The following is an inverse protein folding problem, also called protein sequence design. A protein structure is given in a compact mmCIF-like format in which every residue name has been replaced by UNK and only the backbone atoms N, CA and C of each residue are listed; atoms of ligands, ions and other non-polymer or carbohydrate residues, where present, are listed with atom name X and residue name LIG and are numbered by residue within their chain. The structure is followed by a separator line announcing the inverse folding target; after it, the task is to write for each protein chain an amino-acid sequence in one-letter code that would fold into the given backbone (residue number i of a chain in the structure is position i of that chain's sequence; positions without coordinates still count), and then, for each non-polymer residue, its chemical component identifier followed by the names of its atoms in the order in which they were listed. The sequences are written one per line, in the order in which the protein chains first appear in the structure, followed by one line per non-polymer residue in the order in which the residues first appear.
data_IF_085684469008
#
_entry.id   IF_085684469008
#
_cell.length_a   1.000
_cell.length_b   1.000
_cell.length_c   1.000
_cell.angle_alpha   90.00
_cell.angle_beta   90.00
_cell.angle_gamma   90.00
#
_symmetry.space_group_name_H-M   'P 1'
#
loop_
_entity.id
_entity.type
_entity.pdbx_description
1 polymer ?
#
# COMPACT_ATOMS: atom_id res chain seq x y z
N UNK A 1 89.07 10.47 -35.41
CA UNK A 1 88.43 10.63 -34.18
C UNK A 1 87.29 11.23 -33.99
N UNK A 2 87.08 12.06 -35.47
CA UNK A 2 85.50 12.59 -35.79
C UNK A 2 84.25 11.55 -36.09
N UNK A 3 85.02 10.75 -36.59
CA UNK A 3 84.04 9.51 -37.69
C UNK A 3 83.35 8.54 -36.34
N UNK A 4 83.40 8.61 -35.07
CA UNK A 4 83.57 8.15 -33.94
C UNK A 4 82.32 9.31 -32.85
N UNK A 5 82.60 9.90 -33.43
CA UNK A 5 81.50 11.15 -32.33
C UNK A 5 80.43 11.20 -33.31
N UNK A 6 80.17 11.07 -34.71
CA UNK A 6 79.36 11.08 -35.63
C UNK A 6 77.85 9.82 -35.59
N UNK A 7 78.85 8.67 -35.24
CA UNK A 7 78.13 7.44 -34.87
C UNK A 7 77.32 7.64 -33.22
N UNK A 8 78.15 7.75 -32.52
CA UNK A 8 77.15 8.33 -31.03
C UNK A 8 76.44 9.11 -30.98
N UNK A 9 76.35 10.25 -31.89
CA UNK A 9 75.13 11.01 -31.91
C UNK A 9 74.11 10.38 -32.69
N UNK A 10 74.26 9.64 -33.99
CA UNK A 10 73.21 9.51 -34.13
C UNK A 10 72.45 8.43 -33.64
N UNK A 11 73.25 7.32 -33.04
CA UNK A 11 72.30 6.43 -31.73
C UNK A 11 71.80 6.99 -30.62
N UNK A 12 72.46 8.10 -30.40
CA UNK A 12 71.64 9.29 -29.28
C UNK A 12 70.62 9.93 -29.19
N UNK A 13 70.43 10.19 -31.14
CA UNK A 13 69.47 10.87 -31.70
C UNK A 13 68.02 9.77 -31.99
N UNK A 14 68.38 8.45 -32.02
CA UNK A 14 67.76 7.42 -32.57
C UNK A 14 66.92 7.16 -31.17
N UNK A 15 67.95 6.68 -29.92
CA UNK A 15 67.32 6.70 -28.80
C UNK A 15 66.20 7.73 -28.18
N UNK A 16 66.81 9.12 -28.26
CA UNK A 16 65.74 10.17 -28.21
C UNK A 16 64.51 10.36 -28.37
N UNK A 17 64.44 9.46 -30.04
CA UNK A 17 63.21 10.07 -30.66
C UNK A 17 62.40 8.69 -30.14
N UNK A 18 62.95 7.36 -29.71
CA UNK A 18 62.15 6.66 -28.95
C UNK A 18 61.65 6.25 -27.96
N UNK A 19 62.50 7.19 -26.91
CA UNK A 19 61.70 7.61 -25.77
C UNK A 19 60.72 8.72 -25.64
N UNK A 20 60.84 9.13 -27.03
CA UNK A 20 59.55 10.45 -26.93
C UNK A 20 58.29 9.85 -27.49
N UNK A 21 58.39 8.37 -28.08
CA UNK A 21 57.24 8.01 -28.80
C UNK A 21 56.67 6.57 -27.46
N UNK A 22 57.13 7.03 -26.33
CA UNK A 22 56.74 6.13 -25.08
C UNK A 22 55.54 6.87 -23.82
N UNK A 23 55.59 8.58 -24.34
CA UNK A 23 55.28 9.04 -23.77
C UNK A 23 53.74 9.71 -23.44
N UNK A 24 52.59 9.07 -24.50
CA UNK A 24 51.50 9.42 -24.83
C UNK A 24 50.40 8.57 -23.37
N UNK A 25 50.34 8.91 -22.40
CA UNK A 25 49.30 8.80 -21.54
C UNK A 25 48.38 8.99 -22.09
N UNK A 26 47.31 9.08 -22.96
CA UNK A 26 46.11 9.36 -23.17
C UNK A 26 45.53 8.84 -22.02
N UNK A 27 44.89 9.70 -21.68
CA UNK A 27 43.64 9.82 -20.19
C UNK A 27 42.23 9.71 -21.07
N UNK A 28 42.03 7.76 -20.98
CA UNK A 28 40.73 7.73 -21.66
C UNK A 28 39.57 7.85 -21.12
N UNK A 29 39.23 9.36 -21.10
CA UNK A 29 37.86 9.63 -20.50
C UNK A 29 37.44 9.69 -22.26
N UNK A 30 36.11 9.29 -22.14
CA UNK A 30 35.39 9.06 -23.38
C UNK A 30 34.17 10.29 -22.86
N UNK A 31 34.35 11.99 -23.90
CA UNK A 31 33.70 12.52 -23.65
C UNK A 31 32.39 12.26 -25.12
N UNK A 32 31.32 12.14 -25.26
CA UNK A 32 30.51 12.33 -26.10
C UNK A 32 29.68 13.78 -26.38
N UNK A 33 30.13 15.04 -27.60
CA UNK A 33 29.35 16.11 -27.76
C UNK A 33 30.13 16.93 -26.78
N UNK A 34 31.25 16.77 -26.20
CA UNK A 34 32.76 17.89 -25.61
C UNK A 34 34.27 17.45 -25.09
N UNK A 35 34.66 18.45 -25.22
CA UNK A 35 35.88 18.28 -25.09
C UNK A 35 36.44 18.63 -23.60
N UNK A 36 35.79 18.51 -22.82
CA UNK A 36 36.04 18.85 -21.31
C UNK A 36 35.40 17.72 -20.51
N UNK A 37 35.47 16.42 -20.68
CA UNK A 37 34.53 15.36 -20.00
C UNK A 37 34.95 15.76 -18.38
N UNK A 38 33.26 15.31 -17.85
CA UNK A 38 33.60 15.54 -16.17
C UNK A 38 34.20 14.31 -15.24
N UNK A 39 34.26 13.22 -16.06
CA UNK A 39 34.02 11.88 -15.99
C UNK A 39 34.76 10.37 -16.73
N UNK A 40 34.68 9.23 -16.44
CA UNK A 40 35.02 8.52 -17.52
C UNK A 40 34.05 9.07 -18.76
N UNK A 41 33.20 8.50 -18.43
CA UNK A 41 32.06 8.82 -19.19
C UNK A 41 31.68 9.93 -19.39
N UNK A 42 31.40 11.47 -20.18
CA UNK A 42 30.76 12.69 -20.12
C UNK A 42 29.80 12.85 -21.63
N UNK A 43 28.46 12.24 -21.27
CA UNK A 43 27.34 12.66 -22.04
C UNK A 43 27.26 14.27 -22.32
N UNK A 44 27.40 15.42 -23.14
CA UNK A 44 26.58 16.66 -23.23
C UNK A 44 25.78 16.74 -23.84
N UNK A 45 24.45 16.68 -23.97
CA UNK A 45 23.65 17.15 -24.88
C UNK A 45 22.47 17.87 -24.33
N UNK A 46 21.61 19.26 -24.72
CA UNK A 46 20.72 20.05 -24.60
C UNK A 46 18.99 19.42 -24.76
N UNK A 47 19.16 18.66 -25.53
CA UNK A 47 17.85 18.07 -26.43
C UNK A 47 18.26 16.45 -26.49
N UNK A 48 19.19 15.73 -26.45
CA UNK A 48 19.25 14.06 -26.40
C UNK A 48 19.32 13.37 -25.15
N UNK A 49 18.65 12.06 -24.61
CA UNK A 49 18.63 11.68 -23.56
C UNK A 49 19.95 10.16 -23.34
N UNK A 50 20.56 9.65 -22.31
CA UNK A 50 20.45 8.18 -22.44
C UNK A 50 19.31 7.01 -22.92
N UNK A 51 19.70 6.36 -23.95
CA UNK A 51 19.09 4.96 -23.62
C UNK A 51 19.95 3.98 -23.28
N UNK A 52 19.23 3.45 -22.13
CA UNK A 52 19.77 2.46 -21.67
C UNK A 52 19.88 0.87 -22.10
N UNK A 53 20.68 -0.36 -22.53
CA UNK A 53 19.88 -1.51 -23.15
C UNK A 53 18.58 -1.85 -22.66
N UNK A 54 17.78 -2.49 -23.91
CA UNK A 54 16.74 -2.96 -23.17
C UNK A 54 16.58 -4.37 -23.30
N UNK A 55 16.23 -4.80 -22.27
CA UNK A 55 16.21 -6.28 -21.92
C UNK A 55 14.87 -6.70 -21.32
N UNK A 56 14.71 -7.84 -21.78
CA UNK A 56 13.78 -8.63 -21.10
C UNK A 56 14.21 -9.53 -19.85
N UNK A 57 14.05 -9.06 -18.54
CA UNK A 57 14.12 -9.87 -17.23
C UNK A 57 12.94 -11.10 -16.86
N UNK A 58 13.66 -11.75 -16.75
CA UNK A 58 12.36 -12.76 -16.42
C UNK A 58 12.32 -12.83 -14.65
N UNK A 59 13.26 -12.73 -13.87
CA UNK A 59 12.99 -12.07 -12.48
C UNK A 59 14.35 -10.94 -12.02
N UNK A 60 14.08 -10.59 -10.64
CA UNK A 60 15.51 -9.74 -10.47
C UNK A 60 16.09 -10.67 -9.80
N UNK A 61 16.51 -12.19 -9.03
CA UNK A 61 17.29 -12.77 -9.13
C UNK A 61 17.98 -13.10 -10.12
N UNK A 62 18.02 -13.15 -11.28
CA UNK A 62 18.76 -13.79 -12.16
C UNK A 62 19.50 -12.97 -12.98
N UNK A 63 20.99 -12.61 -13.45
CA UNK A 63 21.27 -12.39 -14.26
C UNK A 63 21.08 -11.94 -15.65
N UNK A 64 20.70 -13.26 -16.40
CA UNK A 64 20.27 -13.41 -17.57
C UNK A 64 18.75 -12.02 -17.94
N UNK A 65 19.00 -11.90 -18.82
CA UNK A 65 19.80 -12.11 -20.50
C UNK A 65 20.87 -11.66 -20.82
N UNK A 66 21.15 -10.74 -19.28
CA UNK A 66 22.31 -9.74 -19.61
C UNK A 66 23.94 -10.71 -18.91
N UNK A 67 24.73 -10.63 -19.92
CA UNK A 67 26.16 -11.27 -19.50
C UNK A 67 26.96 -10.51 -19.55
N UNK A 68 28.47 -10.57 -19.32
CA UNK A 68 29.43 -10.09 -19.19
C UNK A 68 30.13 -11.18 -20.16
N UNK A 69 30.97 -10.64 -21.17
CA UNK A 69 31.78 -10.82 -21.97
C UNK A 69 32.77 -11.84 -21.65
N UNK A 70 33.43 -11.19 -20.76
CA UNK A 70 35.21 -10.94 -20.26
C UNK A 70 35.29 -12.13 -18.79
N UNK A 71 34.15 -12.22 -18.43
CA UNK A 71 33.85 -12.74 -17.06
C UNK A 71 33.04 -13.63 -16.70
N UNK A 72 32.73 -14.93 -16.02
CA UNK A 72 31.79 -15.88 -15.91
C UNK A 72 30.35 -15.10 -15.30
N UNK A 73 30.68 -13.85 -14.30
CA UNK A 73 30.04 -13.29 -13.81
C UNK A 73 29.32 -12.16 -14.00
N UNK A 74 28.23 -11.29 -13.90
CA UNK A 74 27.60 -10.49 -14.44
C UNK A 74 28.71 -8.86 -13.05
N UNK A 75 28.84 -7.87 -13.82
CA UNK A 75 29.70 -6.74 -13.05
C UNK A 75 28.69 -6.25 -12.20
N UNK A 76 28.56 -5.91 -10.90
CA UNK A 76 27.74 -5.20 -10.33
C UNK A 76 28.30 -3.36 -10.51
N UNK A 77 27.15 -3.17 -10.82
CA UNK A 77 26.92 -1.38 -11.26
C UNK A 77 26.72 -1.65 -12.64
N UNK A 78 26.49 -2.69 -13.60
CA UNK A 78 25.52 -2.86 -14.35
C UNK A 78 24.40 -2.24 -14.98
N UNK A 79 23.81 -1.43 -15.62
CA UNK A 79 22.19 -0.79 -15.56
C UNK A 79 21.95 -0.82 -17.16
N UNK A 80 20.51 -1.43 -16.78
CA UNK A 80 19.97 -1.83 -17.98
C UNK A 80 18.68 -1.29 -17.84
N UNK A 81 17.15 -1.33 -18.96
CA UNK A 81 15.98 -1.09 -18.36
C UNK A 81 15.08 -2.17 -19.16
N UNK A 82 14.40 -2.51 -18.20
CA UNK A 82 13.73 -3.62 -18.16
C UNK A 82 12.25 -3.34 -18.80
N UNK A 83 12.18 -4.53 -20.12
CA UNK A 83 10.71 -3.91 -20.65
C UNK A 83 9.76 -4.84 -20.25
N UNK A 84 9.72 -6.02 -19.33
CA UNK A 84 9.17 -6.89 -19.19
C UNK A 84 8.27 -6.92 -18.31
N UNK A 85 6.80 -7.35 -17.58
CA UNK A 85 6.32 -7.69 -16.68
C UNK A 85 6.39 -8.91 -16.04
N UNK A 86 6.26 -9.11 -14.96
CA UNK A 86 5.83 -10.66 -14.44
C UNK A 86 5.38 -10.65 -13.36
N UNK A 87 4.60 -11.66 -13.02
CA UNK A 87 3.07 -11.85 -11.53
C UNK A 87 3.54 -13.12 -10.77
N UNK A 88 4.80 -13.68 -11.05
CA UNK A 88 5.08 -14.73 -10.19
C UNK A 88 5.35 -15.06 -8.70
N UNK A 89 5.29 -13.57 -8.18
CA UNK A 89 5.37 -13.11 -6.54
C UNK A 89 6.71 -12.83 -6.18
N UNK A 90 7.56 -13.12 -5.59
CA UNK A 90 8.77 -12.92 -5.21
C UNK A 90 9.68 -12.81 -6.28
N UNK A 91 10.20 -11.71 -6.41
CA UNK A 91 11.30 -11.24 -7.93
C UNK A 91 11.08 -11.26 -8.64
N UNK A 92 9.59 -10.27 -8.60
CA UNK A 92 8.67 -9.91 -10.30
C UNK A 92 9.60 -8.52 -10.48
N UNK A 93 9.31 -8.64 -11.74
CA UNK A 93 9.67 -7.43 -12.70
C UNK A 93 8.74 -6.44 -13.11
N UNK A 94 9.38 -5.31 -13.58
CA UNK A 94 8.33 -4.68 -13.83
C UNK A 94 9.15 -3.33 -14.54
N UNK A 95 8.64 -2.78 -15.62
CA UNK A 95 8.89 -2.01 -16.60
C UNK A 95 9.81 -0.35 -15.87
N UNK A 96 10.79 -0.60 -16.28
CA UNK A 96 12.00 -0.29 -15.66
C UNK A 96 13.45 0.15 -15.41
N UNK A 97 14.18 0.84 -15.24
CA UNK A 97 15.32 0.95 -14.93
C UNK A 97 16.06 0.09 -13.60
N UNK A 98 16.90 -0.92 -14.14
CA UNK A 98 17.29 -2.09 -13.21
C UNK A 98 19.12 -1.40 -12.87
N UNK A 99 19.30 -1.61 -11.58
CA UNK A 99 20.99 -1.62 -11.43
C UNK A 99 21.54 -2.92 -10.71
N UNK A 100 22.35 -3.90 -11.11
CA UNK A 100 22.73 -5.35 -10.99
C UNK A 100 23.79 -5.21 -9.64
N UNK A 101 23.22 -5.31 -8.64
CA UNK A 101 24.24 -5.23 -6.93
C UNK A 101 25.15 -6.51 -7.16
N UNK A 102 25.16 -7.24 -7.92
CA UNK A 102 26.19 -8.54 -7.64
C UNK A 102 25.49 -9.94 -7.48
N UNK A 103 24.15 -10.07 -7.20
CA UNK A 103 23.35 -10.80 -6.99
C UNK A 103 21.72 -10.96 -7.39
N UNK A 104 21.04 -9.69 -7.48
CA UNK A 104 19.88 -9.57 -8.09
C UNK A 104 20.08 -7.62 -8.46
N UNK A 105 18.93 -7.62 -9.67
CA UNK A 105 18.47 -6.91 -10.22
C UNK A 105 17.54 -5.50 -9.00
N UNK A 106 18.22 -4.43 -8.90
CA UNK A 106 17.36 -3.84 -8.12
C UNK A 106 17.16 -2.61 -8.63
N UNK A 107 15.30 -2.21 -8.66
CA UNK A 107 15.05 -1.18 -9.42
C UNK A 107 14.99 0.34 -9.49
N UNK A 108 15.55 0.64 -9.61
CA UNK A 108 16.13 2.11 -10.02
C UNK A 108 14.78 3.47 -9.94
N UNK A 109 13.68 3.08 -9.42
CA UNK A 109 12.24 3.64 -9.14
C UNK A 109 11.52 3.65 -8.41
N UNK A 110 10.90 4.19 -7.52
CA UNK A 110 9.96 4.02 -6.49
C UNK A 110 8.74 2.89 -6.57
N UNK A 111 8.68 1.94 -6.19
CA UNK A 111 7.66 0.78 -6.16
C UNK A 111 6.85 1.18 -5.25
N UNK A 112 5.62 1.99 -5.23
CA UNK A 112 4.42 2.38 -4.78
C UNK A 112 3.35 2.22 -5.30
N UNK A 113 2.15 1.76 -4.12
CA UNK A 113 0.58 0.99 -4.59
C UNK A 113 -0.25 1.42 -3.23
N UNK A 114 -1.02 2.05 -3.42
CA UNK A 114 -2.17 2.75 -2.80
C UNK A 114 -2.88 2.58 -3.27
N UNK A 115 -4.30 2.22 -2.66
CA UNK A 115 -5.62 2.07 -2.29
C UNK A 115 -6.38 2.37 -1.02
N UNK A 116 -7.07 3.28 -1.09
CA UNK A 116 -8.47 4.07 0.07
C UNK A 116 -10.09 3.31 -0.74
N UNK A 117 -10.69 2.27 0.00
CA UNK A 117 -12.14 2.60 -0.45
C UNK A 117 -12.64 3.04 0.69
N UNK A 118 -14.19 4.14 0.59
CA UNK A 118 -13.90 4.75 1.96
C UNK A 118 -16.03 4.39 2.02
N UNK A 119 -16.57 4.14 2.94
CA UNK A 119 -17.71 4.47 3.01
C UNK A 119 -18.57 5.76 2.30
N UNK A 120 -19.58 4.70 1.23
CA UNK A 120 -20.58 5.63 0.70
C UNK A 120 -21.30 6.33 1.28
N UNK A 121 -22.24 7.31 1.34
CA UNK A 121 -23.84 7.85 1.80
C UNK A 121 -24.66 6.24 1.14
N UNK A 122 -26.02 6.23 2.34
CA UNK A 122 -26.89 5.54 1.87
C UNK A 122 -27.50 5.60 0.76
N UNK A 123 -27.61 4.87 -0.21
CA UNK A 123 -28.56 4.61 -1.29
C UNK A 123 -29.28 5.51 -1.53
N UNK A 124 -29.94 6.54 -2.28
CA UNK A 124 -30.69 7.58 -2.03
C UNK A 124 -31.04 9.11 -1.21
N UNK A 125 -29.66 9.07 -1.44
CA UNK A 125 -29.32 10.32 -0.39
C UNK A 125 -29.11 11.40 -1.39
N UNK A 126 -30.22 12.26 -2.26
CA UNK A 126 -29.61 13.63 -2.51
C UNK A 126 -28.72 14.11 -2.94
N UNK A 127 -28.20 14.17 -2.09
CA UNK A 127 -26.70 14.86 -2.14
C UNK A 127 -25.55 14.25 -1.49
N UNK A 128 -24.71 13.53 -2.33
CA UNK A 128 -23.32 13.14 -1.61
C UNK A 128 -22.61 14.02 -0.78
N UNK A 129 -22.99 15.25 -0.50
CA UNK A 129 -22.27 16.03 0.50
C UNK A 129 -23.10 15.72 1.90
N UNK A 130 -24.30 15.02 2.03
CA UNK A 130 -25.03 14.63 2.85
C UNK A 130 -24.23 13.47 3.93
N UNK A 131 -24.63 13.67 5.42
CA UNK A 131 -24.29 12.96 6.26
C UNK A 131 -23.90 11.15 5.76
N UNK A 132 -22.50 11.00 5.88
CA UNK A 132 -21.96 9.30 5.84
C UNK A 132 -22.71 8.36 6.58
N UNK A 133 -23.44 8.72 7.29
CA UNK A 133 -23.75 7.56 8.58
C UNK A 133 -25.09 6.77 7.77
N UNK A 134 -24.60 5.91 8.17
CA UNK A 134 -25.76 4.58 7.44
C UNK A 134 -26.20 4.26 9.30
N UNK A 135 -27.48 4.08 8.69
CA UNK A 135 -28.26 3.66 10.49
C UNK A 135 -27.98 2.32 10.42
N UNK A 136 -27.87 1.22 11.57
CA UNK A 136 -27.48 -0.01 11.76
C UNK A 136 -28.89 -0.21 12.85
N UNK A 137 -29.51 -1.41 12.69
CA UNK A 137 -30.64 -1.71 13.75
C UNK A 137 -30.16 -2.85 14.51
N UNK A 138 -30.37 -3.52 15.97
CA UNK A 138 -29.88 -4.94 16.61
C UNK A 138 -30.51 -5.75 15.77
N UNK A 139 -29.45 -6.79 15.56
CA UNK A 139 -29.68 -7.98 15.16
C UNK A 139 -30.10 -9.80 15.98
N UNK A 140 -30.75 -10.27 15.89
CA UNK A 140 -31.12 -11.38 16.53
C UNK A 140 -29.89 -12.23 17.13
N UNK A 141 -29.18 -12.50 16.14
CA UNK A 141 -27.52 -13.17 16.11
C UNK A 141 -26.23 -12.51 15.18
N UNK A 142 -25.35 -13.17 15.46
CA UNK A 142 -24.46 -12.51 14.66
C UNK A 142 -24.19 -12.96 13.00
N UNK A 143 -25.06 -14.01 12.53
CA UNK A 143 -25.05 -14.06 10.99
C UNK A 143 -25.64 -13.59 10.46
N UNK A 144 -26.49 -12.49 11.10
CA UNK A 144 -27.21 -11.11 10.53
C UNK A 144 -26.34 -9.77 10.53
N UNK A 145 -26.45 -9.44 9.66
CA UNK A 145 -25.39 -8.36 9.51
C UNK A 145 -25.93 -7.44 8.15
N UNK A 146 -25.59 -6.01 8.36
CA UNK A 146 -25.51 -5.07 7.42
C UNK A 146 -24.25 -4.85 6.89
N UNK A 147 -24.56 -4.52 5.87
CA UNK A 147 -23.46 -4.48 4.70
C UNK A 147 -22.90 -3.03 4.56
N UNK A 148 -21.95 -2.71 4.92
CA UNK A 148 -21.14 -1.38 4.98
C UNK A 148 -21.02 -0.46 3.33
N UNK A 149 -22.03 0.25 3.43
CA UNK A 149 -22.30 1.39 1.83
C UNK A 149 -20.50 1.49 1.37
N UNK A 150 -20.99 1.12 0.10
CA UNK A 150 -19.11 1.04 -0.73
C UNK A 150 -18.27 0.27 -0.37
N UNK A 151 -18.49 -0.29 0.67
CA UNK A 151 -17.64 -1.36 1.30
C UNK A 151 -17.98 -2.60 0.79
N UNK A 152 -18.82 -2.83 -0.08
CA UNK A 152 -19.36 -4.52 0.08
C UNK A 152 -19.00 -4.39 -1.77
N UNK A 153 -18.41 -5.74 -2.31
CA UNK A 153 -17.97 -6.42 -3.50
C UNK A 153 -17.01 -5.97 -3.97
N UNK A 154 -16.30 -4.99 -3.14
CA UNK A 154 -15.26 -4.48 -4.01
C UNK A 154 -13.93 -5.27 -4.49
N UNK A 155 -13.17 -4.78 -5.07
CA UNK A 155 -12.17 -5.08 -5.69
C UNK A 155 -11.09 -4.57 -5.50
N UNK A 156 -10.14 -5.03 -5.09
CA UNK A 156 -8.58 -4.22 -5.30
C UNK A 156 -7.25 -5.31 -5.94
N UNK A 157 -6.84 -4.35 -6.95
CA UNK A 157 -6.05 -5.32 -8.12
C UNK A 157 -4.34 -4.67 -7.52
N UNK A 158 -3.71 -5.51 -6.90
CA UNK A 158 -2.52 -4.96 -6.71
C UNK A 158 -1.62 -4.56 -7.86
N UNK A 159 -0.89 -3.29 -8.04
CA UNK A 159 -0.06 -2.70 -9.14
C UNK A 159 1.43 -4.09 -8.92
N UNK A 160 1.78 -4.06 -8.04
CA UNK A 160 3.15 -5.04 -7.75
C UNK A 160 2.89 -5.98 -6.81
N UNK A 161 3.24 -7.45 -7.04
CA UNK A 161 3.53 -8.08 -5.98
C UNK A 161 4.39 -8.20 -4.56
N UNK A 162 4.15 -8.53 -3.20
CA UNK A 162 4.44 -8.60 -2.59
C UNK A 162 3.51 -8.09 -1.27
N UNK A 163 4.55 -7.76 -0.17
CA UNK A 163 3.76 -7.57 1.33
C UNK A 163 2.83 -6.11 1.18
N UNK A 164 1.47 -6.15 1.46
CA UNK A 164 0.64 -5.31 1.55
C UNK A 164 0.12 -5.36 2.82
N UNK A 165 -0.27 -4.43 3.61
CA UNK A 165 -0.74 -3.64 4.87
C UNK A 165 -2.07 -3.50 4.20
N UNK A 166 -2.88 -4.15 4.70
CA UNK A 166 -4.36 -3.70 4.91
C UNK A 166 -4.84 -3.33 6.54
N UNK A 167 -5.13 -2.23 6.07
CA UNK A 167 -5.61 -1.22 7.40
C UNK A 167 -7.43 -0.92 6.90
N UNK A 168 -8.08 -1.60 8.01
CA UNK A 168 -9.44 -1.58 8.38
C UNK A 168 -9.69 -0.59 9.04
N UNK A 169 -10.39 0.77 9.18
CA UNK A 169 -10.64 1.62 9.97
C UNK A 169 -12.61 1.52 10.09
N UNK A 170 -12.75 1.66 11.39
CA UNK A 170 -14.29 1.46 11.49
C UNK A 170 -14.85 2.57 12.44
N UNK A 171 -16.07 2.70 12.35
CA UNK A 171 -16.74 3.89 13.33
C UNK A 171 -18.07 3.49 13.69
N UNK A 172 -18.11 3.17 14.94
CA UNK A 172 -19.78 2.94 15.44
C UNK A 172 -19.88 4.02 15.98
N UNK A 173 -21.70 4.40 16.34
CA UNK A 173 -21.80 4.49 17.44
C UNK A 173 -23.43 4.78 17.98
N UNK A 174 -23.77 4.38 19.17
CA UNK A 174 -24.94 3.73 19.51
C UNK A 174 -26.28 4.58 19.53
N UNK A 175 -27.31 4.08 18.82
CA UNK A 175 -28.37 4.95 18.97
C UNK A 175 -29.43 5.77 20.16
N UNK A 176 -30.28 6.36 19.63
CA UNK A 176 -30.98 7.18 21.08
C UNK A 176 -31.26 6.49 22.10
N UNK A 177 -30.87 6.55 23.74
CA UNK A 177 -31.33 5.66 24.75
C UNK A 177 -32.98 6.44 25.45
N UNK A 178 -33.88 5.15 25.55
CA UNK A 178 -35.15 5.87 26.43
C UNK A 178 -34.61 6.06 27.91
N UNK A 179 -35.47 7.66 28.54
CA UNK A 179 -35.41 7.77 29.89
C UNK A 179 -35.55 6.47 30.63
N UNK A 180 -34.91 5.36 31.42
CA UNK A 180 -35.50 4.22 32.39
C UNK A 180 -34.88 4.50 33.47
N UNK A 181 -34.75 6.07 34.08
CA UNK A 181 -34.38 6.41 35.61
C UNK A 181 -35.22 7.78 36.19
N UNK A 182 -36.02 7.45 36.68
CA UNK A 182 -36.72 9.17 36.97
C UNK A 182 -36.02 9.88 37.93
N UNK A 183 -36.21 11.29 38.32
CA UNK A 183 -35.86 11.98 39.16
C UNK A 183 -34.04 12.74 39.14
N UNK A 184 -33.85 13.26 37.78
CA UNK A 184 -32.71 13.90 37.24
C UNK A 184 -31.45 12.91 37.18
N UNK A 185 -31.56 11.49 37.20
CA UNK A 185 -30.54 10.03 37.15
C UNK A 185 -30.13 10.28 35.31
N UNK A 186 -29.08 9.70 35.37
CA UNK A 186 -28.39 9.63 34.02
C UNK A 186 -28.78 8.17 33.84
N UNK A 187 -29.56 8.47 32.47
CA UNK A 187 -29.89 6.96 31.63
C UNK A 187 -28.39 6.65 30.91
N UNK A 188 -27.68 5.58 30.96
CA UNK A 188 -26.70 5.23 29.78
C UNK A 188 -26.88 3.65 29.29
N UNK A 189 -26.80 3.69 28.12
CA UNK A 189 -27.17 2.25 27.66
C UNK A 189 -25.31 2.06 26.80
N UNK A 190 -25.50 0.82 26.57
CA UNK A 190 -24.19 0.45 25.53
C UNK A 190 -25.05 -0.54 24.46
N UNK A 191 -24.50 -0.45 23.35
CA UNK A 191 -24.64 -1.08 22.41
C UNK A 191 -23.41 -1.99 21.59
N UNK A 192 -23.42 -3.17 21.39
CA UNK A 192 -22.43 -3.94 21.66
C UNK A 192 -22.22 -4.58 20.17
N UNK A 193 -21.71 -5.14 19.58
CA UNK A 193 -21.07 -5.68 18.21
C UNK A 193 -20.23 -6.60 17.49
N UNK A 194 -19.98 -6.17 16.50
CA UNK A 194 -18.88 -6.88 15.64
C UNK A 194 -19.17 -6.36 14.24
N UNK A 195 -17.67 -5.87 13.83
CA UNK A 195 -17.28 -5.60 12.17
C UNK A 195 -16.92 -7.38 11.76
N UNK A 196 -17.23 -7.41 10.63
CA UNK A 196 -16.96 -8.77 9.96
C UNK A 196 -16.06 -7.79 8.67
N UNK A 197 -15.05 -7.99 8.02
CA UNK A 197 -14.03 -7.55 7.27
C UNK A 197 -13.54 -9.19 6.41
N UNK A 198 -13.90 -9.20 5.26
CA UNK A 198 -13.72 -10.51 4.35
C UNK A 198 -13.12 -10.14 3.57
N UNK A 199 -11.56 -10.94 3.32
CA UNK A 199 -11.01 -10.38 2.14
C UNK A 199 -10.59 -12.07 1.87
N UNK A 200 -10.77 -11.77 0.02
CA UNK A 200 -10.30 -13.38 -0.37
C UNK A 200 -9.94 -12.92 -1.65
N UNK A 201 -9.05 -13.92 -2.35
CA UNK A 201 -8.18 -13.69 -4.03
C UNK A 201 -7.36 -14.84 -3.51
N UNK A 202 -6.45 -15.39 -4.42
CA UNK A 202 -5.01 -16.21 -4.87
C UNK A 202 -4.26 -16.10 -3.70
N UNK A 203 -4.17 -16.94 -2.69
CA UNK A 203 -2.89 -16.92 -1.46
C UNK A 203 -3.67 -16.08 -0.18
N UNK A 204 -5.06 -15.17 -0.50
CA UNK A 204 -5.20 -14.46 0.68
C UNK A 204 -6.71 -14.67 0.91
N UNK A 205 -6.82 -15.30 2.52
CA UNK A 205 -7.46 -15.54 2.68
C UNK A 205 -8.13 -15.41 4.26
N UNK A 206 -9.46 -14.09 4.30
CA UNK A 206 -9.62 -13.68 5.62
C UNK A 206 -10.89 -13.74 5.37
N UNK A 207 -11.73 -14.62 6.17
CA UNK A 207 -13.38 -14.92 6.43
C UNK A 207 -13.89 -15.23 7.71
N UNK A 208 -14.59 -13.84 7.95
CA UNK A 208 -14.70 -14.38 9.52
C UNK A 208 -16.43 -15.24 9.29
N UNK A 209 -16.42 -16.29 10.57
CA UNK A 209 -17.02 -17.34 10.86
C UNK A 209 -18.30 -16.86 12.04
N UNK A 210 -19.29 -16.03 11.74
CA UNK A 210 -20.11 -15.77 12.15
C UNK A 210 -20.80 -16.82 13.28
N UNK A 211 -21.33 -18.05 12.55
CA UNK A 211 -21.99 -19.18 13.29
C UNK A 211 -20.96 -19.70 14.34
N UNK A 212 -19.93 -19.51 14.04
CA UNK A 212 -18.59 -20.23 14.48
C UNK A 212 -18.48 -19.86 16.03
N UNK A 213 -18.91 -18.96 16.78
CA UNK A 213 -18.83 -18.32 17.95
C UNK A 213 -17.27 -18.02 18.45
N UNK A 214 -16.01 -18.08 17.34
CA UNK A 214 -14.87 -17.63 17.81
C UNK A 214 -14.19 -16.43 17.06
N UNK A 215 -14.61 -15.62 18.08
CA UNK A 215 -14.10 -14.32 18.09
C UNK A 215 -12.54 -14.45 17.75
N UNK A 216 -11.89 -14.25 16.29
CA UNK A 216 -10.81 -14.08 16.05
C UNK A 216 -10.50 -13.08 14.90
N UNK A 217 -9.52 -11.60 15.41
CA UNK A 217 -9.72 -10.65 15.06
C UNK A 217 -8.57 -11.00 13.46
N UNK A 218 -7.87 -12.22 13.25
CA UNK A 218 -6.95 -12.17 12.47
C UNK A 218 -7.69 -12.92 11.19
N UNK A 219 -8.84 -13.30 11.31
CA UNK A 219 -10.16 -14.00 10.57
C UNK A 219 -11.05 -12.76 9.75
N UNK A 220 -11.11 -11.43 10.50
CA UNK A 220 -11.76 -10.52 9.92
C UNK A 220 -13.33 -9.96 11.03
N UNK A 221 -13.08 -10.90 12.15
CA UNK A 221 -14.11 -10.91 13.26
C UNK A 221 -13.19 -9.56 14.67
N UNK A 222 -13.90 -8.05 14.33
CA UNK A 222 -13.47 -6.86 15.19
C UNK A 222 -14.69 -7.01 16.43
N UNK A 223 -14.32 -6.79 17.30
CA UNK A 223 -15.62 -6.44 18.24
C UNK A 223 -15.44 -5.00 18.45
N UNK A 224 -16.54 -4.53 18.37
CA UNK A 224 -17.17 -2.89 18.59
C UNK A 224 -17.92 -2.86 19.93
N UNK A 225 -18.55 -1.40 20.12
CA UNK A 225 -19.07 -0.78 21.01
C UNK A 225 -19.16 0.45 21.42
N UNK A 226 -20.13 0.76 21.80
CA UNK A 226 -20.58 2.35 21.83
C UNK A 226 -21.62 3.00 23.12
N UNK A 227 -21.37 3.96 23.63
CA UNK A 227 -22.13 4.41 24.84
C UNK A 227 -23.33 5.63 24.32
N UNK A 228 -24.56 5.37 24.97
CA UNK A 228 -25.15 6.40 24.98
C UNK A 228 -25.79 6.77 26.27
N UNK A 229 -25.70 8.07 26.41
CA UNK A 229 -26.16 8.69 27.42
C UNK A 229 -27.66 9.78 27.57
N UNK A 230 -28.65 9.69 27.96
CA UNK A 230 -29.93 10.83 27.98
C UNK A 230 -29.82 11.48 29.64
N UNK A 231 -29.75 12.44 29.46
CA UNK A 231 -30.17 13.63 30.81
C UNK A 231 -30.90 14.89 30.34
N UNK A 232 -32.08 15.21 31.13
CA UNK A 232 -32.56 16.17 30.75
C UNK A 232 -32.17 17.92 31.31
N UNK A 233 -31.51 17.67 32.31
CA UNK A 233 -31.15 18.48 33.02
C UNK A 233 -29.56 19.20 32.45
N UNK A 234 -28.78 18.10 31.66
CA UNK A 234 -27.62 18.99 31.06
C UNK A 234 -27.63 19.64 29.70
N UNK A 235 -28.87 19.03 29.25
CA UNK A 235 -29.53 18.96 27.28
C UNK A 235 -30.80 19.40 27.50
N UNK A 236 -32.20 20.18 28.06
CA UNK A 236 -33.09 20.12 27.74
C UNK A 236 -33.81 20.53 26.49
N UNK A 237 -32.84 20.71 25.20
CA UNK A 237 -33.23 20.83 23.74
C UNK A 237 -32.88 19.46 23.00
N UNK A 238 -32.01 18.77 23.60
CA UNK A 238 -31.20 17.49 22.84
C UNK A 238 -30.81 16.66 24.03
N UNK A 239 -31.81 16.11 24.66
CA UNK A 239 -31.15 15.39 26.09
C UNK A 239 -30.35 14.31 26.20
N UNK A 240 -30.30 13.57 24.28
CA UNK A 240 -29.34 12.21 24.14
C UNK A 240 -27.86 12.75 23.69
N UNK A 241 -27.07 12.14 23.82
CA UNK A 241 -25.71 12.25 23.29
C UNK A 241 -24.96 11.00 22.85
N UNK A 242 -24.75 10.50 22.13
CA UNK A 242 -23.76 9.36 21.63
C UNK A 242 -22.20 9.18 21.45
N UNK A 243 -21.55 8.78 22.08
CA UNK A 243 -20.25 8.50 22.16
C UNK A 243 -19.82 7.59 20.70
N UNK A 244 -19.21 8.55 19.60
CA UNK A 244 -18.51 7.55 18.58
C UNK A 244 -17.26 6.73 19.20
N UNK A 245 -17.15 5.50 18.73
CA UNK A 245 -16.27 4.25 18.59
C UNK A 245 -15.40 4.58 17.24
N UNK A 246 -14.53 4.70 17.04
CA UNK A 246 -13.61 4.56 16.46
C UNK A 246 -11.97 3.42 16.46
N UNK A 247 -12.34 2.51 15.82
CA UNK A 247 -11.08 1.30 15.84
C UNK A 247 -10.40 0.93 14.33
N UNK A 248 -9.32 -0.13 14.49
CA UNK A 248 -8.96 -0.43 13.50
C UNK A 248 -8.20 -1.24 13.52
N UNK A 249 -8.17 -2.49 12.86
CA UNK A 249 -7.05 -3.50 12.56
C UNK A 249 -6.29 -3.23 11.73
N UNK A 250 -5.44 -3.75 11.69
CA UNK A 250 -4.17 -4.12 10.40
C UNK A 250 -4.07 -5.68 10.59
N UNK A 251 -3.83 -6.11 8.71
CA UNK A 251 -3.17 -7.08 8.45
C UNK A 251 -2.70 -7.02 7.52
N UNK A 252 -1.72 -8.18 7.55
CA UNK A 252 -0.32 -8.22 6.55
C UNK A 252 -0.18 -9.42 5.97
N UNK A 253 -0.27 -9.09 4.24
CA UNK A 253 -1.00 -10.07 3.24
C UNK A 253 -0.06 -10.29 2.08
N UNK A 254 0.64 -10.91 2.03
CA UNK A 254 1.13 -11.35 0.33
C UNK A 254 0.14 -10.75 -0.43
N UNK A 255 0.35 -10.40 -1.79
CA UNK A 255 -0.55 -9.92 -3.00
C UNK A 255 0.25 -10.17 -3.93
N UNK A 256 -0.41 -10.82 -5.05
CA UNK A 256 0.13 -11.12 -6.78
C UNK A 256 -0.36 -9.99 -7.53
N UNK A 257 0.67 -9.05 -8.60
CA UNK A 257 0.08 -8.22 -9.24
C UNK A 257 -0.51 -8.70 -10.04
N UNK A 258 -1.61 -8.09 -10.60
CA UNK A 258 -2.92 -8.08 -11.53
C UNK A 258 -3.74 -8.75 -11.43
N UNK A 259 -3.96 -9.60 -9.69
CA UNK A 259 -5.03 -10.63 -9.24
C UNK A 259 -5.93 -9.85 -8.94
N UNK A 260 -7.10 -10.01 -9.25
CA UNK A 260 -8.40 -9.40 -8.36
C UNK A 260 -8.55 -10.25 -6.80
N UNK A 261 -8.68 -9.29 -5.84
CA UNK A 261 -8.90 -9.21 -4.51
C UNK A 261 -10.23 -8.87 -4.31
N UNK A 262 -11.36 -10.01 -3.81
CA UNK A 262 -12.70 -9.07 -3.62
C UNK A 262 -12.32 -8.96 -1.67
N UNK A 263 -13.37 -8.23 -1.26
CA UNK A 263 -13.71 -8.07 0.04
C UNK A 263 -14.35 -7.21 0.76
N UNK A 264 -15.54 -7.25 1.60
CA UNK A 264 -16.19 -7.15 2.05
C UNK A 264 -16.24 -6.47 3.58
N UNK A 265 -17.23 -5.82 3.98
CA UNK A 265 -17.10 -4.55 5.70
C UNK A 265 -18.55 -5.13 5.95
N UNK A 266 -18.93 -5.60 6.48
CA UNK A 266 -20.11 -5.13 7.48
C UNK A 266 -20.03 -4.95 8.74
N UNK A 267 -21.88 -5.12 9.49
CA UNK A 267 -21.41 -4.30 10.81
C UNK A 267 -22.54 -5.32 11.35
N UNK A 268 -22.58 -6.06 12.56
CA UNK A 268 -23.92 -6.97 13.23
C UNK A 268 -23.78 -6.07 15.17
N UNK A 269 -24.35 -5.54 15.29
CA UNK A 269 -25.00 -5.15 16.46
C UNK A 269 -26.09 -6.33 17.06
N UNK A 270 -25.27 -6.52 18.60
CA UNK A 270 -26.08 -7.91 18.95
C UNK A 270 -26.53 -7.41 20.12
N UNK A 271 -27.96 -7.65 20.93
CA UNK A 271 -28.47 -7.79 22.38
C UNK A 271 -27.93 -7.66 23.26
N UNK A 272 -27.43 -6.58 24.19
CA UNK A 272 -27.53 -6.61 25.69
C UNK A 272 -28.56 -5.91 26.65
N UNK A 273 -29.36 -5.20 25.67
CA UNK A 273 -30.43 -4.47 26.64
C UNK A 273 -31.56 -3.74 25.71
N UNK A 274 -32.58 -5.01 25.46
CA UNK A 274 -33.41 -4.31 24.02
C UNK A 274 -34.34 -3.39 24.50
N UNK A 275 -34.15 -3.02 25.83
CA UNK A 275 -34.97 -1.89 26.25
C UNK A 275 -34.90 -0.81 27.03
N UNK A 276 -33.56 -0.17 26.43
CA UNK A 276 -32.76 1.08 26.71
C UNK A 276 -32.49 2.02 25.88
N UNK A 277 -33.22 1.18 24.09
CA UNK A 277 -32.92 2.38 22.99
C UNK A 277 -34.32 2.27 23.04
N UNK A 278 -34.18 3.60 22.26
CA UNK A 278 -35.91 3.61 21.17
C UNK A 278 -35.97 2.58 20.15
N UNK A 279 -37.30 2.79 20.73
CA UNK A 279 -37.60 1.41 19.45
C UNK A 279 -36.77 0.41 19.67
N UNK A 280 -36.50 0.19 20.94
CA UNK A 280 -35.15 -0.97 20.62
C UNK A 280 -34.08 -1.23 20.35
N UNK A 281 -33.68 0.08 19.49
CA UNK A 281 -32.35 0.09 18.71
C UNK A 281 -32.89 -0.10 17.32
N UNK A 282 -33.99 -0.62 16.93
CA UNK A 282 -34.13 -1.28 15.90
C UNK A 282 -35.14 -0.45 14.64
N UNK A 283 -35.37 0.67 15.37
CA UNK A 283 -35.83 1.81 13.92
C UNK A 283 -35.83 3.35 14.82
N UNK A 284 -36.28 3.99 13.77
CA UNK A 284 -36.22 5.40 14.28
C UNK A 284 -34.75 5.93 14.43
N UNK A 285 -35.11 6.80 15.89
CA UNK A 285 -33.71 7.22 16.18
C UNK A 285 -32.99 6.53 17.17
N UNK A 286 -33.73 5.07 17.45
CA UNK A 286 -32.73 3.88 18.21
C UNK A 286 -31.93 3.23 17.20
N UNK A 287 -31.78 3.33 16.14
CA UNK A 287 -30.59 2.68 14.93
C UNK A 287 -29.14 3.47 15.63
N UNK A 288 -28.58 2.45 15.33
CA UNK A 288 -26.70 2.83 15.45
C UNK A 288 -26.55 3.77 14.59
N UNK A 289 -25.36 4.35 14.72
CA UNK A 289 -24.49 5.35 13.44
C UNK A 289 -23.38 4.88 12.89
N UNK A 290 -23.35 4.18 11.49
CA UNK A 290 -21.55 3.62 11.00
C UNK A 290 -21.66 4.92 10.39
N UNK A 291 -20.29 5.18 10.53
CA UNK A 291 -19.54 6.30 9.70
C UNK A 291 -19.89 7.60 9.83
N UNK A 292 -20.39 8.50 11.08
CA UNK A 292 -20.77 9.34 11.35
C UNK A 292 -20.07 10.86 10.37
N UNK A 293 -19.30 10.86 11.68
CA UNK A 293 -17.89 11.68 11.89
C UNK A 293 -16.70 11.43 11.36
N UNK A 294 -16.20 10.15 10.86
CA UNK A 294 -15.17 9.45 10.29
C UNK A 294 -16.10 8.51 9.86
N UNK A 295 -16.04 8.14 8.79
CA UNK A 295 -16.36 7.28 7.62
C UNK A 295 -15.37 6.06 8.03
N UNK A 296 -16.10 4.10 7.56
CA UNK A 296 -15.43 3.31 7.87
C UNK A 296 -14.60 3.22 6.12
N UNK A 297 -13.45 2.52 6.43
CA UNK A 297 -12.53 2.58 5.10
C UNK A 297 -12.01 1.34 5.29
N UNK A 298 -11.45 0.92 4.00
CA UNK A 298 -10.10 -0.33 4.01
C UNK A 298 -9.21 0.13 2.92
N UNK A 299 -7.73 0.33 3.50
CA UNK A 299 -6.64 1.03 2.97
C UNK A 299 -5.74 0.00 2.68
N UNK A 300 -5.44 -0.17 1.02
CA UNK A 300 -4.54 -1.30 0.57
C UNK A 300 -2.48 -0.39 1.06
N UNK A 301 -1.63 -0.74 1.54
CA UNK A 301 -0.28 -0.16 1.04
C UNK A 301 0.73 -0.96 0.87
N UNK A 302 1.40 -1.06 -0.55
CA UNK A 302 2.41 -1.99 -0.74
C UNK A 302 3.44 -1.68 0.56
N UNK A 303 4.52 -2.76 0.76
CA UNK A 303 5.04 -2.35 1.39
C UNK A 303 6.40 -2.94 1.28
N UNK A 304 6.63 -3.45 0.24
CA UNK A 304 7.76 -4.23 -0.66
C UNK A 304 7.95 -5.63 -0.49
N UNK A 305 9.03 -6.45 -1.33
CA UNK A 305 9.32 -7.78 -1.07
C UNK A 305 10.42 -8.10 -0.22
#
# INVERSE_FOLDING_TARGET
MAMYKLHQIKYSIISLMLCFCYSNSSLAQAGINTTEPQGALHLHSSNKGLVYPRVSLSNTNTAAPVVNPSAPNLTAGTIVYNTNSTSTGNNDVYPGIYAWDGTQWTPQFPMEDYRKFEQIPPAGTPDPSEAICQRTDIKDNETQFDNINGLTNQTFTPKYSGKYRIKVSMSYGAGEVENFYNNDDISLATSEGNFYFECVGPGVSIVPNPAGYSYNYENGWVYTHAYSVFNERQNPDNSYSNAMMYSSVVYYRDFRAGQNYTFNLAISMIELSANEFVDGGDSGTGLGHVGHDIPCSVEFTYLGN
#
